data_IF_622900769348
#
_entry.id   IF_622900769348
#
_cell.length_a   1.000
_cell.length_b   1.000
_cell.length_c   1.000
_cell.angle_alpha   90.00
_cell.angle_beta   90.00
_cell.angle_gamma   90.00
#
_symmetry.space_group_name_H-M   'P 1'
#
loop_
_entity.id
_entity.type
_entity.pdbx_description
1 polymer ?
#
# COMPACT_ATOMS: atom_id res chain seq x y z
N UNK A 1 -26.58 -2.68 -2.31
CA UNK A 1 -24.98 -2.55 -1.48
C UNK A 1 -24.10 -1.66 -1.91
N UNK A 2 -23.09 -1.06 -0.99
CA UNK A 2 -22.36 -0.66 -1.12
C UNK A 2 -21.27 -1.11 -2.61
N UNK A 3 -20.12 -0.06 -3.20
CA UNK A 3 -19.12 -0.78 -3.80
C UNK A 3 -18.21 -2.03 -3.03
N UNK A 4 -18.15 -2.81 -3.62
CA UNK A 4 -17.43 -3.53 -3.20
C UNK A 4 -15.66 -3.31 -3.55
N UNK A 5 -14.67 -3.61 -3.02
CA UNK A 5 -13.40 -3.29 -3.03
C UNK A 5 -12.49 -4.50 -2.95
N UNK A 6 -11.94 -5.09 -3.79
CA UNK A 6 -11.11 -6.80 -3.82
C UNK A 6 -9.66 -6.40 -3.21
N UNK A 7 -9.19 -6.73 -2.17
CA UNK A 7 -7.51 -6.44 -1.98
C UNK A 7 -6.83 -7.64 -2.21
N UNK A 8 -5.43 -7.42 -3.04
CA UNK A 8 -5.00 -9.00 -3.23
C UNK A 8 -3.63 -8.17 -2.60
N UNK A 9 -3.03 -9.59 -2.19
CA UNK A 9 -1.56 -9.65 -1.52
C UNK A 9 -1.05 -10.88 -1.74
N UNK A 10 0.33 -10.04 -2.58
CA UNK A 10 1.58 -11.00 -3.04
C UNK A 10 2.41 -9.52 -4.04
N UNK A 11 3.64 -10.83 -4.35
CA UNK A 11 4.98 -10.00 -4.99
C UNK A 11 4.93 -10.73 -6.40
N UNK A 12 4.52 -11.52 -6.69
CA UNK A 12 4.51 -11.73 -7.99
C UNK A 12 3.44 -11.07 -9.08
N UNK A 13 3.93 -10.64 -9.90
CA UNK A 13 2.80 -9.91 -11.17
C UNK A 13 2.32 -10.79 -11.66
N UNK A 14 2.66 -11.98 -12.20
CA UNK A 14 1.63 -12.53 -13.49
C UNK A 14 0.68 -13.38 -12.20
N UNK A 15 0.86 -13.84 -10.69
CA UNK A 15 0.04 -13.97 -10.09
C UNK A 15 -1.48 -13.04 -9.81
N UNK A 16 -0.63 -11.95 -9.22
CA UNK A 16 -1.66 -10.95 -9.07
C UNK A 16 -2.66 -10.11 -10.42
N UNK A 17 -1.99 -10.29 -11.81
CA UNK A 17 -3.07 -10.09 -12.68
C UNK A 17 -3.71 -11.22 -12.85
N UNK A 18 -3.38 -12.43 -12.61
CA UNK A 18 -4.57 -13.46 -13.00
C UNK A 18 -5.80 -13.23 -12.19
N UNK A 19 -5.15 -12.93 -10.79
CA UNK A 19 -6.36 -12.73 -9.75
C UNK A 19 -6.79 -11.42 -10.33
N UNK A 20 -6.08 -10.57 -10.68
CA UNK A 20 -7.22 -9.15 -11.06
C UNK A 20 -8.02 -9.52 -11.96
N UNK A 21 -8.10 -10.23 -13.22
CA UNK A 21 -9.04 -10.68 -13.98
C UNK A 21 -9.85 -11.48 -13.98
N UNK A 22 -9.75 -12.16 -12.64
CA UNK A 22 -11.04 -12.68 -12.29
C UNK A 22 -11.86 -11.85 -11.39
N UNK A 23 -11.28 -10.77 -11.26
CA UNK A 23 -12.26 -10.00 -9.87
C UNK A 23 -13.38 -9.49 -11.07
N UNK A 24 -14.33 -10.65 -10.80
CA UNK A 24 -16.11 -9.71 -11.48
C UNK A 24 -16.49 -9.17 -10.44
N UNK A 25 -17.44 -8.23 -10.82
CA UNK A 25 -18.15 -7.59 -10.03
C UNK A 25 -17.54 -6.71 -8.72
N UNK A 26 -16.92 -6.12 -9.05
CA UNK A 26 -15.60 -5.43 -7.72
C UNK A 26 -15.54 -4.05 -8.18
N UNK A 27 -15.78 -2.85 -7.65
CA UNK A 27 -15.87 -1.48 -7.78
C UNK A 27 -14.07 -0.90 -8.22
N UNK A 28 -13.15 -2.28 -7.27
CA UNK A 28 -11.97 -1.66 -7.14
C UNK A 28 -11.22 -2.40 -6.57
N UNK A 29 -9.95 -2.97 -7.57
CA UNK A 29 -8.85 -3.25 -7.08
C UNK A 29 -7.71 -2.92 -6.26
N UNK A 30 -7.47 -2.90 -5.17
CA UNK A 30 -6.76 -2.73 -3.86
C UNK A 30 -5.38 -3.79 -3.72
N UNK A 31 -4.02 -2.75 -3.84
CA UNK A 31 -3.02 -4.02 -3.23
C UNK A 31 -2.71 -3.60 -2.18
N UNK A 32 -2.32 -4.92 -1.29
CA UNK A 32 -1.71 -4.25 -0.32
C UNK A 32 -0.27 -4.23 0.23
N UNK A 33 0.03 -3.25 0.45
CA UNK A 33 1.15 -2.53 0.87
C UNK A 33 1.35 -2.11 2.41
N UNK A 34 0.37 -2.56 3.00
CA UNK A 34 0.54 -2.04 4.78
C UNK A 34 0.05 -3.05 5.88
N UNK A 35 0.07 -4.49 5.47
CA UNK A 35 -0.32 -5.69 6.32
C UNK A 35 1.38 -5.89 6.90
N UNK A 36 1.70 -5.66 8.18
CA UNK A 36 3.02 -5.66 9.11
C UNK A 36 3.69 -7.23 9.02
N UNK A 37 3.06 -7.80 8.85
CA UNK A 37 2.79 -9.67 9.12
C UNK A 37 3.91 -10.11 7.65
N UNK A 38 5.30 -10.25 8.10
CA UNK A 38 5.93 -11.17 7.23
C UNK A 38 5.55 -12.50 7.09
N UNK A 39 4.78 -13.32 6.12
CA UNK A 39 4.76 -14.78 6.51
C UNK A 39 5.52 -15.78 5.66
N UNK A 40 5.76 -16.88 6.34
CA UNK A 40 6.65 -17.77 6.41
C UNK A 40 6.52 -18.17 5.02
N UNK A 41 7.44 -19.05 4.28
CA UNK A 41 7.42 -19.34 3.18
C UNK A 41 8.77 -18.45 1.95
N UNK A 42 8.74 -17.13 2.37
CA UNK A 42 10.11 -16.57 1.34
C UNK A 42 9.82 -16.02 0.48
N UNK A 43 8.19 -15.32 0.04
CA UNK A 43 7.78 -14.32 -0.68
C UNK A 43 7.15 -13.22 0.49
N UNK A 44 7.47 -12.22 -0.26
CA UNK A 44 7.40 -10.37 0.73
C UNK A 44 6.52 -10.37 0.51
N UNK A 45 5.12 -9.90 1.24
CA UNK A 45 3.85 -8.86 0.35
C UNK A 45 4.03 -7.66 1.76
N UNK A 46 2.57 -6.95 1.63
CA UNK A 46 2.11 -6.25 2.65
C UNK A 46 2.91 -5.27 2.52
N UNK A 47 3.47 -4.66 3.93
CA UNK A 47 4.11 -3.68 4.35
C UNK A 47 5.80 -3.79 3.90
N UNK A 48 6.19 -4.76 3.37
CA UNK A 48 7.34 -5.17 2.78
C UNK A 48 7.68 -4.93 1.80
N UNK A 49 6.70 -4.84 0.52
CA UNK A 49 6.41 -4.02 -0.43
C UNK A 49 7.05 -2.72 -0.24
N UNK A 50 6.83 -1.67 0.26
CA UNK A 50 7.15 -0.06 0.48
C UNK A 50 8.39 -0.36 0.63
N UNK A 51 9.64 -1.01 1.02
CA UNK A 51 10.79 -1.04 0.15
C UNK A 51 10.98 -1.53 -1.31
N UNK A 52 10.59 -1.45 -2.10
CA UNK A 52 10.39 -1.77 -3.67
C UNK A 52 9.19 -1.31 -4.31
N UNK A 53 9.09 0.66 -4.28
CA UNK A 53 8.22 0.68 -5.08
C UNK A 53 8.03 0.47 -6.32
N UNK A 54 9.15 0.13 -7.27
CA UNK A 54 9.37 -0.56 -8.30
C UNK A 54 8.25 -1.65 -8.79
N UNK A 55 8.55 -2.90 -7.50
CA UNK A 55 7.68 -3.62 -7.74
C UNK A 55 6.36 -3.36 -7.29
N UNK A 56 5.80 -2.79 -6.77
CA UNK A 56 4.70 -2.07 -6.54
C UNK A 56 3.88 -1.50 -7.87
N UNK A 57 4.82 -0.96 -8.15
CA UNK A 57 4.40 -0.03 -9.84
C UNK A 57 4.01 -1.45 -10.87
N UNK A 58 5.11 -2.31 -10.82
CA UNK A 58 4.84 -3.21 -12.15
C UNK A 58 3.62 -4.51 -11.38
N UNK A 59 3.68 -4.36 -10.23
CA UNK A 59 2.39 -5.46 -9.64
C UNK A 59 0.64 -4.68 -10.07
N UNK A 60 0.56 -3.50 -10.08
CA UNK A 60 -0.26 -2.45 -10.25
C UNK A 60 -0.31 -2.17 -11.62
N UNK A 61 0.68 -1.94 -12.58
CA UNK A 61 0.37 -2.03 -13.78
C UNK A 61 -0.11 -3.32 -14.60
N UNK A 62 0.42 -4.31 -14.38
CA UNK A 62 0.01 -6.02 -14.59
C UNK A 62 -1.70 -6.24 -14.55
N UNK A 63 -2.23 -5.48 -12.98
CA UNK A 63 -3.46 -5.84 -12.47
C UNK A 63 -4.06 -4.78 -13.77
N UNK A 64 -3.77 -3.44 -13.95
CA UNK A 64 -4.60 -2.40 -15.20
C UNK A 64 -4.71 -3.37 -16.10
N UNK A 65 -3.61 -3.78 -16.24
CA UNK A 65 -3.71 -4.50 -18.06
C UNK A 65 -4.65 -5.43 -18.02
N UNK A 66 -4.59 -6.46 -17.02
CA UNK A 66 -5.18 -7.49 -17.17
C UNK A 66 -7.23 -7.05 -16.97
N UNK A 67 -7.01 -6.04 -16.06
CA UNK A 67 -8.42 -5.41 -15.49
C UNK A 67 -8.79 -3.73 -15.83
N UNK A 68 -8.85 -3.51 -17.36
CA UNK A 68 -9.25 -2.43 -18.30
C UNK A 68 -10.50 -1.80 -17.46
N UNK A 69 -11.15 -2.37 -17.25
CA UNK A 69 -12.23 -1.56 -16.93
C UNK A 69 -12.61 -1.21 -15.13
N UNK A 70 -11.52 -1.27 -14.35
CA UNK A 70 -11.86 -1.83 -12.83
C UNK A 70 -10.07 -0.33 -12.32
N UNK A 71 -10.79 0.36 -11.75
CA UNK A 71 -9.88 1.07 -11.47
C UNK A 71 -8.38 0.42 -9.86
N UNK A 72 -7.32 0.75 -10.33
CA UNK A 72 -6.49 -0.04 -9.46
C UNK A 72 -6.44 1.14 -8.27
N UNK A 73 -5.85 1.00 -6.83
CA UNK A 73 -5.49 1.24 -5.91
C UNK A 73 -4.57 0.62 -4.61
N UNK A 74 -3.89 1.20 -4.31
CA UNK A 74 -2.74 0.86 -3.38
C UNK A 74 -3.28 0.99 -1.56
N UNK A 75 -2.85 0.22 -0.77
CA UNK A 75 -3.36 0.59 0.63
C UNK A 75 -1.75 0.31 1.88
N UNK A 76 -1.46 1.64 1.50
CA UNK A 76 0.19 1.29 2.60
C UNK A 76 -0.02 1.78 4.08
N UNK A 77 1.10 1.93 4.54
CA UNK A 77 1.48 3.14 5.45
C UNK A 77 2.40 4.12 5.52
N UNK A 78 2.43 4.56 6.34
CA UNK A 78 3.42 5.93 6.10
C UNK A 78 5.09 5.53 6.26
N UNK A 79 5.24 4.50 6.68
CA UNK A 79 6.62 3.77 6.41
C UNK A 79 6.94 2.75 7.04
N UNK A 80 8.11 1.76 7.09
CA UNK A 80 8.45 0.59 7.34
C UNK A 80 9.90 0.46 7.62
N UNK A 81 10.14 0.22 9.24
CA UNK A 81 10.82 -0.33 10.23
C UNK A 81 11.08 -1.83 10.68
N UNK A 82 12.34 -2.37 10.46
CA UNK A 82 12.88 -3.72 10.85
C UNK A 82 12.15 -3.71 12.76
N UNK A 83 12.61 -2.79 13.28
CA UNK A 83 12.15 -3.69 15.18
C UNK A 83 11.84 -2.24 15.67
N UNK A 84 11.41 -1.65 17.27
CA UNK A 84 11.24 -0.92 17.68
C UNK A 84 12.61 -0.27 18.40
N UNK A 85 12.58 1.31 18.19
CA UNK A 85 13.74 1.04 18.60
C UNK A 85 14.15 3.28 18.27
N UNK A 86 15.17 3.22 18.91
CA UNK A 86 15.66 5.15 18.69
C UNK A 86 16.30 5.52 17.34
N UNK A 87 16.13 4.61 16.22
CA UNK A 87 16.10 5.16 15.39
C UNK A 87 14.73 4.94 14.03
N UNK A 88 13.96 4.59 14.47
CA UNK A 88 11.77 4.42 14.17
C UNK A 88 12.02 6.18 13.83
N UNK A 89 12.12 6.68 12.45
CA UNK A 89 11.84 7.42 12.24
C UNK A 89 11.04 7.72 11.09
N UNK A 90 9.95 8.33 11.02
CA UNK A 90 8.87 8.30 9.86
C UNK A 90 9.01 9.83 9.28
N UNK A 91 9.32 9.29 8.06
CA UNK A 91 9.63 10.55 6.80
C UNK A 91 8.58 10.85 6.09
N UNK A 92 8.37 12.03 5.84
CA UNK A 92 7.04 11.90 4.65
C UNK A 92 7.77 11.91 3.68
N UNK A 93 9.02 12.45 3.44
CA UNK A 93 9.43 12.51 1.98
C UNK A 93 9.51 10.98 1.28
N UNK A 94 10.16 9.68 2.22
CA UNK A 94 9.55 8.50 2.00
C UNK A 94 8.26 8.55 1.32
N UNK A 95 7.17 8.54 2.27
CA UNK A 95 6.26 8.21 1.98
C UNK A 95 5.75 8.81 0.35
N UNK A 96 6.19 9.87 0.37
CA UNK A 96 5.81 10.80 -0.78
C UNK A 96 6.27 10.21 -2.18
N UNK A 97 7.85 10.04 -1.86
CA UNK A 97 8.69 9.29 -2.96
C UNK A 97 8.17 8.17 -3.71
N UNK A 98 7.50 7.25 -2.19
CA UNK A 98 6.85 5.90 -2.22
C UNK A 98 5.85 6.07 -3.37
N UNK A 99 4.50 7.06 -2.78
CA UNK A 99 3.57 7.28 -3.57
C UNK A 99 3.61 7.89 -5.20
N UNK A 100 4.92 8.69 -5.22
CA UNK A 100 5.27 9.16 -6.74
C UNK A 100 5.56 8.30 -7.61
N UNK A 101 6.19 7.02 -6.87
CA UNK A 101 7.29 5.89 -7.47
C UNK A 101 5.98 5.15 -7.79
N UNK A 102 4.89 4.53 -7.01
CA UNK A 102 4.17 4.02 -7.49
C UNK A 102 2.61 4.06 -8.60
N UNK A 103 2.57 5.87 -8.44
CA UNK A 103 1.73 6.33 -9.33
C UNK A 103 1.85 6.65 -10.54
N UNK A 104 3.67 6.77 -11.09
CA UNK A 104 4.06 7.39 -12.06
C UNK A 104 3.67 7.49 -13.35
N UNK A 105 2.74 5.74 -13.47
CA UNK A 105 2.55 5.85 -14.59
C UNK A 105 1.15 5.83 -14.94
N UNK A 106 0.20 6.69 -13.79
CA UNK A 106 -1.10 6.57 -14.04
C UNK A 106 -2.19 5.13 -13.64
N UNK A 107 -1.58 4.09 -13.54
CA UNK A 107 -2.19 2.87 -13.18
C UNK A 107 -2.91 2.83 -12.31
N UNK A 108 -2.34 3.76 -11.03
CA UNK A 108 -2.85 4.01 -9.32
C UNK A 108 -3.58 5.69 -9.30
N UNK A 109 -5.02 5.62 -9.28
CA UNK A 109 -5.68 6.96 -9.13
C UNK A 109 -5.89 7.13 -7.83
N UNK A 110 -5.84 5.86 -6.80
CA UNK A 110 -6.25 6.08 -5.30
C UNK A 110 -5.21 5.55 -4.56
N UNK A 111 -4.77 5.89 -3.16
CA UNK A 111 -4.07 5.16 -2.63
C UNK A 111 -4.85 5.46 -0.74
N UNK A 112 -4.75 4.60 -0.02
CA UNK A 112 -5.46 4.42 1.45
C UNK A 112 -3.83 4.48 2.04
N UNK A 113 -4.39 5.52 3.00
CA UNK A 113 -2.62 5.13 3.73
C UNK A 113 -3.05 5.61 5.25
N UNK A 114 -2.44 3.81 6.00
CA UNK A 114 -2.69 3.99 7.45
C UNK A 114 -1.52 4.56 8.08
N UNK A 115 -2.07 5.75 8.35
CA UNK A 115 -1.32 7.06 9.03
C UNK A 115 0.09 6.69 10.21
N UNK A 116 0.24 5.26 10.28
CA UNK A 116 1.49 4.47 11.40
C UNK A 116 1.88 3.91 10.94
N UNK A 117 3.56 3.88 10.82
CA UNK A 117 4.31 2.95 10.05
C UNK A 117 4.01 1.57 10.70
N UNK A 118 4.39 0.57 9.91
CA UNK A 118 4.84 -0.89 10.18
C UNK A 118 5.95 -1.09 10.78
N UNK A 119 5.82 -1.72 12.06
CA UNK A 119 7.25 -2.51 11.76
C UNK A 119 7.16 -3.81 12.12
N UNK A 120 7.99 -4.64 11.09
CA UNK A 120 7.82 -6.12 10.89
C UNK A 120 8.55 -6.92 11.89
N UNK A 121 8.98 -6.88 12.79
CA UNK A 121 9.40 -7.87 13.89
C UNK A 121 9.69 -6.86 15.32
N UNK A 122 9.09 -7.90 16.40
CA UNK A 122 8.93 -7.50 18.05
C UNK A 122 7.26 -6.82 17.84
N UNK A 123 6.86 -6.93 16.68
CA UNK A 123 5.22 -6.20 17.10
C UNK A 123 4.09 -7.17 16.71
N UNK A 124 3.37 -7.78 17.40
CA UNK A 124 2.22 -8.34 17.00
C UNK A 124 0.99 -7.59 15.99
N UNK A 125 0.38 -8.05 15.20
CA UNK A 125 -0.57 -6.62 14.36
C UNK A 125 -1.39 -6.28 15.01
N UNK A 126 -2.04 -6.02 15.98
CA UNK A 126 -2.73 -5.67 16.97
C UNK A 126 -1.69 -4.54 17.90
N UNK A 127 -0.34 -4.54 17.68
CA UNK A 127 0.55 -3.62 18.59
C UNK A 127 1.25 -2.18 17.39
N UNK A 128 1.17 -3.10 16.25
CA UNK A 128 1.32 -2.10 14.81
C UNK A 128 0.28 -1.34 14.81
N UNK A 129 -1.16 -1.78 15.21
CA UNK A 129 -2.02 -0.77 15.07
C UNK A 129 -2.08 0.14 16.23
N UNK A 130 -1.46 0.57 17.55
CA UNK A 130 -1.46 0.81 19.00
C UNK A 130 -0.02 1.97 19.58
N UNK A 131 1.26 1.35 18.92
CA UNK A 131 2.51 1.12 19.40
C UNK A 131 3.20 2.37 18.32
N UNK A 132 3.39 2.43 16.74
CA UNK A 132 3.81 3.42 16.08
C UNK A 132 2.77 4.73 15.97
N UNK A 133 3.35 6.09 16.33
CA UNK A 133 2.05 6.95 16.75
C UNK A 133 1.54 7.50 15.53
N UNK A 134 0.25 7.83 15.52
CA UNK A 134 -0.54 8.46 14.20
C UNK A 134 0.66 9.77 13.35
N UNK A 135 0.45 9.78 12.41
CA UNK A 135 0.84 10.87 11.64
C UNK A 135 -0.22 11.22 10.34
N UNK A 136 -1.16 11.99 11.11
CA UNK A 136 -2.25 12.46 10.37
C UNK A 136 -2.41 13.27 9.37
N UNK A 137 -1.44 14.58 9.68
CA UNK A 137 -0.52 15.64 8.98
C UNK A 137 0.01 14.82 7.93
N UNK A 138 0.88 14.26 7.81
CA UNK A 138 1.76 13.10 6.37
C UNK A 138 0.47 13.26 5.63
N UNK A 139 -0.73 12.23 5.56
CA UNK A 139 -1.96 11.85 4.81
C UNK A 139 -2.59 13.26 4.11
N UNK A 140 -2.56 14.15 5.10
CA UNK A 140 -3.48 15.10 4.85
C UNK A 140 -2.23 16.40 3.76
N UNK A 141 -1.14 16.48 4.00
CA UNK A 141 -0.08 16.66 3.30
C UNK A 141 0.13 16.03 2.22
N UNK A 142 -0.09 15.06 2.20
CA UNK A 142 -0.19 13.86 0.83
C UNK A 142 -0.92 13.94 0.01
N UNK A 143 -2.52 14.42 0.19
CA UNK A 143 -3.26 15.06 -0.34
C UNK A 143 -3.71 16.55 -0.75
N UNK A 144 -2.82 17.19 -0.31
CA UNK A 144 -2.10 18.79 -1.46
C UNK A 144 -1.09 18.40 -2.18
N UNK A 145 -0.06 17.10 -1.87
CA UNK A 145 0.85 17.63 -2.72
C UNK A 145 0.53 16.50 -4.07
N UNK A 146 -0.48 15.73 -4.12
CA UNK A 146 -0.91 14.85 -4.90
C UNK A 146 -2.14 14.79 -5.28
N UNK A 147 -2.39 16.06 -5.63
CA UNK A 147 -4.19 16.46 -6.20
C UNK A 147 -4.84 15.94 -7.29
N UNK A 148 -3.99 14.90 -8.23
CA UNK A 148 -4.82 14.02 -8.97
C UNK A 148 -4.67 12.65 -8.50
N UNK A 149 -4.53 12.67 -7.38
CA UNK A 149 -4.59 11.06 -6.62
C UNK A 149 -5.70 11.56 -5.60
N UNK A 150 -6.78 10.56 -5.34
CA UNK A 150 -7.81 10.23 -4.11
C UNK A 150 -6.72 10.02 -3.21
N UNK A 151 -6.33 10.35 -2.33
CA UNK A 151 -6.19 10.19 -1.00
C UNK A 151 -7.11 9.65 0.54
N UNK A 152 -6.89 9.03 0.58
CA UNK A 152 -8.09 8.48 1.41
C UNK A 152 -7.04 8.20 2.88
N UNK A 153 -7.47 8.87 3.96
CA UNK A 153 -6.77 8.31 5.54
C UNK A 153 -7.52 7.49 6.33
N UNK A 154 -6.93 6.51 6.55
CA UNK A 154 -7.07 5.52 7.60
C UNK A 154 -6.05 5.50 8.27
N UNK A 155 -6.78 5.11 10.64
CA UNK A 155 -5.72 4.53 11.30
C UNK A 155 -6.00 5.55 12.69
#
# INVERSE_FOLDING_TARGET
EGPLVLQLGGSDATALAAAAAGARGVSEININCGCPSIQSGGASYGAALMRSPSLVRELADRCAEASPDTPISVKCRIGVHDTVGAHVHDSYDELAAFVDSVSCTGAIAHVVVHARAAVLAGLSPKKNRSVPPLRYDYVHRLACDFSNLRVTLNG
#
